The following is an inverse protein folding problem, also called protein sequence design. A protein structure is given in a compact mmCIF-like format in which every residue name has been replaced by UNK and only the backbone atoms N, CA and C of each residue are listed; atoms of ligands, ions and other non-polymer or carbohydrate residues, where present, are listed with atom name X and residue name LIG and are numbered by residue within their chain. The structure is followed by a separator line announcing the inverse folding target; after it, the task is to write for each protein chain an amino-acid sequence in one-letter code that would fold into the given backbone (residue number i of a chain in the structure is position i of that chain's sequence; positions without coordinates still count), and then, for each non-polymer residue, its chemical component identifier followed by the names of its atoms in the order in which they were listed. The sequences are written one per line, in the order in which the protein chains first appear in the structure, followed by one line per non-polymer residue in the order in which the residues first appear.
data_IF_980832502721
#
_entry.id   IF_980832502721
#
_cell.length_a   1.000
_cell.length_b   1.000
_cell.length_c   1.000
_cell.angle_alpha   90.00
_cell.angle_beta   90.00
_cell.angle_gamma   90.00
#
_symmetry.space_group_name_H-M   'P 1'
#
loop_
_entity.id
_entity.type
_entity.pdbx_description
1 polymer ?
#
# COMPACT_ATOMS: atom_id res chain seq x y z
N UNK A 1 31.44 -11.03 20.74
CA UNK A 1 31.84 -9.72 21.17
C UNK A 1 31.35 -8.63 20.17
N UNK A 2 30.90 -7.15 20.64
CA UNK A 2 29.96 -6.68 20.12
C UNK A 2 31.06 -5.58 19.61
N UNK A 3 31.35 -5.35 18.32
CA UNK A 3 31.66 -3.96 17.86
C UNK A 3 31.00 -3.30 17.43
N UNK A 4 30.95 -1.89 18.18
CA UNK A 4 30.19 -0.73 17.53
C UNK A 4 31.01 0.17 16.59
N UNK A 5 30.96 0.56 15.60
CA UNK A 5 31.57 1.54 14.63
C UNK A 5 31.43 2.50 14.28
N UNK A 6 31.22 3.90 15.56
CA UNK A 6 31.21 4.94 15.61
C UNK A 6 32.20 5.37 14.97
N UNK A 7 30.94 6.19 13.98
CA UNK A 7 31.43 7.27 13.01
C UNK A 7 32.18 8.53 13.69
N UNK A 8 33.05 8.78 14.50
CA UNK A 8 33.83 10.54 14.57
C UNK A 8 34.80 10.05 14.02
N UNK A 9 34.97 11.77 13.21
CA UNK A 9 36.11 12.05 12.13
C UNK A 9 37.38 11.29 12.27
N UNK A 10 37.85 10.48 11.19
CA UNK A 10 39.07 10.27 10.72
C UNK A 10 39.29 8.90 10.69
N UNK A 11 39.45 8.08 9.49
CA UNK A 11 40.17 6.95 8.73
C UNK A 11 40.11 5.70 9.99
N UNK A 12 38.84 5.24 9.51
CA UNK A 12 38.37 3.87 10.10
C UNK A 12 39.48 2.87 9.48
N UNK A 13 40.90 2.50 9.86
CA UNK A 13 40.87 1.49 9.41
C UNK A 13 40.33 0.54 10.43
N UNK A 14 39.81 0.00 8.97
CA UNK A 14 38.77 -1.30 9.58
C UNK A 14 40.25 -2.72 9.63
N UNK A 15 40.22 -2.91 10.73
CA UNK A 15 41.13 -4.24 11.06
C UNK A 15 39.87 -5.55 11.20
N UNK A 16 40.76 -6.30 9.95
CA UNK A 16 39.87 -7.87 10.18
C UNK A 16 39.54 -8.29 11.52
N UNK A 17 37.95 -8.46 11.94
CA UNK A 17 37.84 -8.94 12.99
C UNK A 17 37.32 -9.88 13.27
N UNK A 18 37.89 -11.28 13.05
CA UNK A 18 37.48 -13.15 13.33
C UNK A 18 36.84 -13.55 14.24
N UNK A 19 36.32 -12.66 15.04
CA UNK A 19 35.83 -12.89 16.18
C UNK A 19 34.23 -11.79 16.37
N UNK A 20 34.10 -11.55 15.32
CA UNK A 20 33.02 -10.52 15.73
C UNK A 20 31.89 -11.10 14.75
N UNK A 21 30.98 -11.03 15.68
CA UNK A 21 29.69 -11.58 15.66
C UNK A 21 28.42 -11.36 15.90
N UNK A 22 28.47 -9.75 16.14
CA UNK A 22 27.11 -8.43 15.75
C UNK A 22 27.64 -7.44 15.42
N UNK A 23 27.21 -6.86 14.51
CA UNK A 23 27.70 -5.69 13.66
C UNK A 23 26.12 -4.06 13.89
N UNK A 24 26.75 -3.52 14.84
CA UNK A 24 25.43 -2.66 14.88
C UNK A 24 26.13 -1.58 13.85
N UNK A 25 25.39 -0.78 12.96
CA UNK A 25 25.83 0.42 12.06
C UNK A 25 25.08 1.03 12.70
N UNK A 26 25.26 2.44 13.39
CA UNK A 26 24.37 3.36 14.08
C UNK A 26 24.76 4.79 13.07
N UNK A 27 23.98 5.44 12.57
CA UNK A 27 23.85 6.89 12.18
C UNK A 27 24.31 7.14 10.44
N UNK A 28 24.36 8.16 10.29
CA UNK A 28 24.20 8.86 8.90
C UNK A 28 25.71 8.55 8.27
N UNK A 29 26.22 7.02 7.62
CA UNK A 29 27.09 6.42 6.39
C UNK A 29 27.93 7.21 5.82
N UNK A 30 27.14 9.23 5.36
CA UNK A 30 27.37 9.49 4.50
C UNK A 30 28.96 9.81 4.37
N UNK A 31 29.78 9.29 5.20
CA UNK A 31 31.51 9.41 5.30
C UNK A 31 31.99 7.51 5.42
N UNK A 32 31.08 6.78 5.42
CA UNK A 32 32.02 5.13 5.29
C UNK A 32 31.78 5.02 4.00
N UNK A 33 33.47 5.18 3.64
CA UNK A 33 33.69 4.84 2.44
C UNK A 33 33.08 3.41 1.61
N UNK A 34 32.44 3.48 0.66
CA UNK A 34 31.20 2.16 0.52
C UNK A 34 32.52 0.97 0.03
N UNK A 35 33.88 1.73 -0.48
CA UNK A 35 35.14 0.70 -0.65
C UNK A 35 35.42 0.20 0.81
N UNK A 36 35.49 0.55 1.73
CA UNK A 36 35.67 -0.10 3.24
C UNK A 36 34.87 -1.49 3.39
N UNK A 37 32.89 -0.66 3.36
CA UNK A 37 32.28 -1.98 4.40
C UNK A 37 32.51 -2.81 3.84
N UNK A 38 32.21 -3.11 2.40
CA UNK A 38 31.91 -4.46 1.38
C UNK A 38 33.27 -5.55 2.04
N UNK A 39 34.32 -4.70 1.87
CA UNK A 39 35.72 -5.96 2.29
C UNK A 39 35.33 -6.68 3.82
N UNK A 40 35.11 -5.24 4.43
CA UNK A 40 34.89 -5.68 6.07
C UNK A 40 33.65 -6.84 6.01
N UNK A 41 32.13 -6.36 5.67
CA UNK A 41 31.27 -7.62 5.91
C UNK A 41 32.12 -9.27 5.25
N UNK A 42 32.73 -8.90 4.01
CA UNK A 42 33.36 -10.48 3.75
C UNK A 42 34.36 -10.53 4.33
N UNK A 43 35.26 -9.82 4.62
CA UNK A 43 35.87 -10.29 6.01
C UNK A 43 35.23 -11.22 7.17
N UNK A 44 34.30 -11.06 7.70
CA UNK A 44 33.96 -11.13 8.54
C UNK A 44 32.68 -12.17 8.25
N UNK A 45 32.24 -13.32 7.17
CA UNK A 45 31.27 -13.42 6.74
C UNK A 45 30.68 -15.08 7.68
N UNK A 46 32.13 -15.70 7.94
CA UNK A 46 32.20 -16.86 9.04
C UNK A 46 31.52 -16.88 10.30
N UNK A 47 31.56 -15.56 10.79
CA UNK A 47 30.89 -15.38 12.49
C UNK A 47 30.23 -14.06 12.67
N UNK A 48 29.49 -13.53 11.41
CA UNK A 48 28.54 -12.14 11.67
C UNK A 48 27.04 -13.43 11.79
N UNK A 49 26.64 -13.10 12.81
CA UNK A 49 25.14 -13.13 13.21
C UNK A 49 24.28 -12.77 13.47
N UNK A 50 24.43 -11.31 13.65
CA UNK A 50 23.48 -9.99 13.26
C UNK A 50 24.24 -8.97 12.77
N UNK A 51 23.58 -8.24 12.07
CA UNK A 51 23.52 -7.20 11.50
C UNK A 51 22.52 -5.87 11.43
N UNK A 52 22.83 -4.83 12.34
CA UNK A 52 21.50 -4.08 12.65
C UNK A 52 22.11 -2.69 12.31
N UNK A 53 21.28 -1.84 12.25
CA UNK A 53 20.99 -0.41 11.75
C UNK A 53 21.32 0.13 10.28
N UNK A 54 21.25 -1.41 9.50
CA UNK A 54 21.34 -1.16 8.09
C UNK A 54 20.11 -0.49 7.26
N UNK A 55 20.21 0.61 6.55
CA UNK A 55 19.40 1.70 6.24
C UNK A 55 19.51 0.94 4.54
N UNK A 56 18.27 1.19 3.91
CA UNK A 56 18.26 0.33 2.65
C UNK A 56 19.66 0.96 1.64
N UNK A 57 20.24 1.67 1.26
CA UNK A 57 21.18 2.67 1.00
C UNK A 57 22.15 1.39 0.54
N UNK A 58 22.47 0.70 1.85
CA UNK A 58 23.33 0.00 1.90
C UNK A 58 23.31 -1.99 0.71
N UNK A 59 21.83 -1.92 0.86
CA UNK A 59 21.31 -2.86 -0.10
C UNK A 59 21.28 -2.33 -1.69
N UNK A 60 20.63 -0.99 -1.65
CA UNK A 60 21.22 -0.36 -2.96
C UNK A 60 22.51 -0.41 -3.43
N UNK A 61 23.29 -0.38 -3.11
CA UNK A 61 24.77 -0.38 -3.33
C UNK A 61 25.43 -2.00 -3.74
N UNK A 62 25.75 -2.39 -4.71
CA UNK A 62 25.60 -3.60 -5.64
C UNK A 62 26.61 -4.67 -4.72
N UNK A 63 27.85 -4.21 -4.47
CA UNK A 63 28.56 -5.06 -3.55
C UNK A 63 28.77 -5.40 -2.05
N UNK A 64 27.62 -3.91 -1.42
CA UNK A 64 27.37 -4.38 -0.12
C UNK A 64 25.90 -5.23 -0.35
N UNK A 65 25.17 -4.96 -0.66
CA UNK A 65 24.16 -5.68 -1.16
C UNK A 65 24.32 -7.33 -0.84
N UNK A 66 25.35 -7.50 -2.36
CA UNK A 66 25.69 -8.77 -2.53
C UNK A 66 26.50 -9.20 -1.32
N UNK A 67 27.79 -8.68 -0.37
CA UNK A 67 28.28 -9.17 0.50
C UNK A 67 27.42 -9.36 1.76
N UNK A 68 26.33 -8.70 2.10
CA UNK A 68 25.28 -8.86 2.72
C UNK A 68 24.61 -10.45 2.58
N UNK A 69 23.69 -10.20 1.21
CA UNK A 69 23.42 -11.93 1.03
C UNK A 69 24.43 -12.89 1.12
N UNK A 70 25.64 -13.05 0.86
CA UNK A 70 26.91 -13.91 1.26
C UNK A 70 26.59 -14.27 2.21
N UNK A 71 26.82 -13.40 3.16
CA UNK A 71 26.62 -13.51 5.02
C UNK A 71 25.10 -13.81 5.01
N UNK A 72 24.28 -14.04 4.43
CA UNK A 72 22.53 -14.95 4.59
C UNK A 72 21.97 -13.46 5.30
N UNK A 73 22.39 -12.61 4.79
CA UNK A 73 21.35 -10.96 5.15
C UNK A 73 20.07 -11.26 3.77
N UNK A 74 19.36 -10.46 4.19
CA UNK A 74 18.30 -9.96 3.31
C UNK A 74 17.19 -9.22 4.09
N UNK A 75 17.42 -8.03 3.68
CA UNK A 75 16.51 -6.90 4.05
C UNK A 75 14.91 -7.34 3.22
N UNK A 76 14.32 -7.03 4.53
CA UNK A 76 12.92 -7.23 3.70
C UNK A 76 11.96 -6.46 3.53
N UNK A 77 12.60 -5.34 3.62
CA UNK A 77 11.72 -4.12 3.53
C UNK A 77 12.60 -3.10 2.91
N UNK A 78 11.83 -2.65 1.96
CA UNK A 78 12.43 -1.50 1.29
C UNK A 78 11.41 0.18 1.69
N UNK A 79 11.99 1.05 2.00
CA UNK A 79 11.27 2.16 2.13
C UNK A 79 12.21 3.32 1.76
N UNK A 80 10.88 4.59 0.96
CA UNK A 80 11.84 5.76 0.39
C UNK A 80 12.37 6.11 1.92
N UNK A 81 12.32 6.69 2.69
CA UNK A 81 12.89 7.54 3.68
C UNK A 81 14.30 6.47 4.01
N UNK A 82 14.51 5.38 3.75
CA UNK A 82 15.82 4.66 3.85
C UNK A 82 17.02 4.55 2.57
N UNK A 83 16.12 5.66 0.97
CA UNK A 83 16.81 5.44 0.35
C UNK A 83 17.83 6.62 0.39
N UNK A 84 18.97 6.85 -1.01
CA UNK A 84 19.76 7.81 -0.89
C UNK A 84 18.99 8.65 -1.58
N UNK A 85 18.58 10.04 -1.12
CA UNK A 85 18.06 11.22 -1.91
C UNK A 85 18.57 11.57 -2.82
N UNK A 86 20.14 11.20 -3.73
CA UNK A 86 19.98 11.09 -4.67
C UNK A 86 20.51 9.92 -5.89
N UNK A 87 19.60 9.10 -5.55
CA UNK A 87 19.31 7.88 -6.18
C UNK A 87 18.86 8.11 -7.65
N UNK A 88 19.15 7.47 -8.55
CA UNK A 88 19.07 7.54 -9.76
C UNK A 88 17.58 6.72 -10.46
N UNK A 89 16.20 7.20 -10.40
CA UNK A 89 15.35 6.05 -11.09
C UNK A 89 15.61 5.08 -11.42
N UNK A 90 16.72 5.08 -12.42
CA UNK A 90 17.02 3.68 -13.08
C UNK A 90 17.73 2.56 -12.15
N UNK A 91 18.32 3.06 -10.86
CA UNK A 91 19.12 2.79 -10.04
C UNK A 91 17.64 2.19 -8.96
N UNK A 92 17.09 2.76 -8.67
CA UNK A 92 15.83 2.25 -8.16
C UNK A 92 14.97 1.00 -8.66
N UNK A 93 15.10 0.92 -9.61
CA UNK A 93 14.21 0.50 -10.93
C UNK A 93 14.87 -0.88 -10.71
N UNK A 94 16.15 -1.26 -10.88
CA UNK A 94 17.35 -2.23 -10.24
C UNK A 94 17.06 -3.12 -9.12
N UNK A 95 16.94 -1.58 -8.08
CA UNK A 95 16.65 -2.44 -6.41
C UNK A 95 15.77 -3.18 -6.76
N UNK A 96 14.63 -2.69 -7.26
CA UNK A 96 13.70 -3.32 -7.02
C UNK A 96 13.60 -4.63 -7.96
N UNK A 97 13.58 -4.60 -9.16
CA UNK A 97 13.62 -5.90 -10.36
C UNK A 97 14.51 -7.05 -9.94
N UNK A 98 15.29 -6.42 -9.17
CA UNK A 98 16.83 -7.38 -9.14
C UNK A 98 17.27 -7.90 -7.54
N UNK A 99 16.86 -7.07 -6.50
CA UNK A 99 17.02 -6.75 -5.32
C UNK A 99 17.29 -8.04 -4.36
N UNK A 100 17.44 -7.61 -2.88
CA UNK A 100 16.84 -9.06 -1.56
C UNK A 100 15.39 -9.25 -1.56
N UNK A 101 14.97 -10.65 -1.29
CA UNK A 101 13.53 -10.64 -1.60
C UNK A 101 12.70 -9.67 -0.40
N UNK A 102 12.74 -9.15 -1.05
CA UNK A 102 11.64 -7.48 -0.54
C UNK A 102 10.00 -7.77 -0.24
N UNK A 103 9.87 -8.54 0.65
CA UNK A 103 8.39 -8.41 1.47
C UNK A 103 7.74 -7.54 1.56
N UNK A 104 8.41 -6.13 1.72
CA UNK A 104 7.66 -4.87 2.07
C UNK A 104 8.27 -4.23 1.23
N UNK A 105 7.24 -3.13 0.30
CA UNK A 105 7.89 -2.27 -0.19
C UNK A 105 6.93 -1.16 0.16
N UNK A 106 7.43 -0.21 0.37
CA UNK A 106 7.02 1.35 1.18
C UNK A 106 7.40 2.64 0.00
N UNK A 107 7.19 3.26 -0.61
CA UNK A 107 7.65 4.11 -2.02
C UNK A 107 6.65 5.19 -1.53
N UNK A 108 7.51 6.60 -1.72
CA UNK A 108 6.68 7.80 -1.93
C UNK A 108 5.91 8.26 -3.13
N UNK A 109 4.55 8.89 -3.75
CA UNK A 109 4.06 8.80 -4.80
C UNK A 109 5.17 9.58 -5.68
N UNK A 110 5.94 10.47 -5.30
CA UNK A 110 6.99 11.10 -6.20
C UNK A 110 7.95 10.18 -6.69
N UNK A 111 8.13 8.96 -5.79
CA UNK A 111 8.94 7.57 -7.07
C UNK A 111 8.47 7.02 -7.63
N UNK A 112 7.07 7.22 -7.96
CA UNK A 112 6.35 6.37 -8.39
C UNK A 112 6.10 6.24 -9.64
N UNK A 113 7.42 6.28 -10.91
CA UNK A 113 7.36 6.34 -12.10
C UNK A 113 6.60 5.09 -12.95
N UNK A 114 6.20 4.91 -13.87
CA UNK A 114 5.99 3.74 -14.73
C UNK A 114 6.88 2.60 -14.61
N UNK A 115 8.62 2.90 -14.70
CA UNK A 115 9.48 1.77 -14.46
C UNK A 115 9.44 1.10 -12.89
N UNK A 116 9.12 1.74 -12.44
CA UNK A 116 9.04 1.67 -10.83
C UNK A 116 7.94 0.72 -10.30
N UNK A 117 6.84 1.08 -10.73
CA UNK A 117 5.74 0.06 -10.97
C UNK A 117 5.79 -1.28 -11.72
N UNK A 118 6.71 -1.40 -12.98
CA UNK A 118 6.96 -2.65 -13.47
C UNK A 118 7.54 -3.27 -13.00
N UNK A 119 8.52 -2.72 -11.89
CA UNK A 119 9.91 -3.32 -11.28
C UNK A 119 8.93 -4.22 -10.26
N UNK A 120 8.10 -3.30 -9.49
CA UNK A 120 7.11 -3.73 -8.21
C UNK A 120 6.05 -5.42 -8.98
N UNK A 121 5.70 -5.04 -10.22
CA UNK A 121 5.09 -6.33 -10.63
C UNK A 121 6.26 -7.22 -10.94
N UNK A 122 7.23 -6.96 -11.80
CA UNK A 122 8.14 -7.86 -11.74
C UNK A 122 8.30 -8.52 -10.13
N UNK A 123 8.85 -8.09 -9.36
CA UNK A 123 9.10 -8.14 -8.14
C UNK A 123 8.58 -9.27 -7.84
N UNK A 124 6.80 -9.20 -7.69
CA UNK A 124 5.33 -9.67 -7.01
C UNK A 124 5.21 -11.20 -7.36
N UNK A 125 6.36 -11.45 -8.85
CA UNK A 125 5.85 -12.62 -9.31
C UNK A 125 6.97 -13.53 -8.77
N UNK A 126 8.01 -13.06 -7.77
CA UNK A 126 8.48 -14.11 -6.66
C UNK A 126 7.87 -14.70 -5.77
N UNK A 127 6.55 -14.48 -5.42
CA UNK A 127 5.83 -15.06 -4.29
C UNK A 127 6.03 -14.80 -3.35
N UNK A 128 6.73 -14.03 -2.63
CA UNK A 128 6.97 -13.41 -1.36
C UNK A 128 7.07 -11.80 -0.79
N UNK A 129 6.33 -10.80 -1.41
CA UNK A 129 5.78 -9.80 -1.61
C UNK A 129 4.80 -10.09 -0.58
N UNK A 130 4.45 -9.39 0.64
CA UNK A 130 3.29 -9.32 1.84
C UNK A 130 2.99 -8.01 2.07
N UNK A 131 3.36 -7.16 1.40
CA UNK A 131 3.06 -5.45 1.43
C UNK A 131 3.63 -4.65 0.42
N UNK A 132 2.30 -3.77 -0.22
CA UNK A 132 3.09 -2.64 -0.71
C UNK A 132 2.19 -1.21 -0.53
N UNK A 133 3.12 -0.26 0.11
CA UNK A 133 2.72 0.69 0.39
C UNK A 133 3.17 2.02 -1.12
N UNK A 134 2.29 2.82 -1.40
CA UNK A 134 2.20 4.11 -1.66
C UNK A 134 2.06 5.11 -0.90
N UNK A 135 2.80 5.89 -0.10
CA UNK A 135 2.60 6.72 0.56
C UNK A 135 2.42 8.19 -0.22
N UNK A 136 1.56 8.82 0.44
CA UNK A 136 1.68 10.37 -0.05
C UNK A 136 2.79 11.60 0.59
N UNK A 137 3.82 11.67 -0.12
CA UNK A 137 4.29 13.18 0.17
C UNK A 137 4.50 13.94 -0.88
N UNK A 138 3.35 14.89 -0.86
CA UNK A 138 3.23 15.92 -1.70
C UNK A 138 2.93 15.30 -3.55
N UNK A 139 2.86 16.66 -4.45
CA UNK A 139 2.55 17.10 -5.31
C UNK A 139 3.54 15.97 -6.49
N UNK A 140 3.24 14.76 -7.13
CA UNK A 140 3.97 13.95 -8.16
C UNK A 140 3.87 14.84 -9.23
N UNK A 141 4.80 15.57 -9.86
CA UNK A 141 5.38 16.22 -10.82
C UNK A 141 5.16 14.90 -12.33
N UNK A 142 5.73 13.51 -11.32
CA UNK A 142 6.46 13.03 -12.41
C UNK A 142 5.55 11.89 -13.12
N UNK A 143 4.86 12.59 -14.20
CA UNK A 143 4.08 11.55 -15.14
C UNK A 143 3.66 10.64 -14.47
N UNK A 144 2.66 9.92 -15.23
CA UNK A 144 1.99 8.50 -15.06
C UNK A 144 2.87 7.50 -14.51
N UNK A 145 1.79 7.28 -12.86
CA UNK A 145 2.97 6.49 -12.37
C UNK A 145 2.29 5.36 -11.99
N UNK A 146 1.93 4.43 -11.26
CA UNK A 146 1.03 2.92 -11.19
C UNK A 146 -0.39 3.29 -11.64
N UNK A 147 -0.57 2.70 -12.97
CA UNK A 147 -1.63 2.79 -13.43
C UNK A 147 -2.39 1.69 -13.12
N UNK A 148 -3.82 1.16 -13.12
CA UNK A 148 -4.51 0.07 -12.63
C UNK A 148 -4.41 -1.52 -13.07
N UNK A 149 -3.48 -1.20 -14.49
CA UNK A 149 -3.28 -2.80 -14.70
C UNK A 149 -2.14 -2.87 -13.83
N UNK A 150 -1.06 -1.81 -13.16
CA UNK A 150 0.32 -2.67 -12.38
C UNK A 150 -0.28 -3.04 -11.03
N UNK A 151 -1.77 -2.30 -10.84
CA UNK A 151 -2.39 -2.60 -9.62
C UNK A 151 -2.63 -4.14 -9.77
N UNK A 152 -3.34 -3.99 -10.65
CA UNK A 152 -3.77 -5.88 -11.15
C UNK A 152 -3.00 -6.97 -10.89
N UNK A 153 -2.03 -6.53 -11.68
CA UNK A 153 -0.58 -7.42 -11.97
C UNK A 153 -0.23 -7.96 -10.54
N UNK A 154 -0.33 -6.93 -9.47
CA UNK A 154 0.30 -7.25 -8.46
C UNK A 154 -0.23 -8.32 -7.43
N UNK A 155 -1.57 -7.64 -7.06
CA UNK A 155 -3.03 -8.67 -6.94
C UNK A 155 -2.96 -9.71 -7.41
N UNK A 156 -2.75 -10.18 -9.08
CA UNK A 156 -2.85 -11.65 -9.29
C UNK A 156 -1.55 -12.15 -8.79
N UNK A 157 -0.37 -11.67 -8.97
CA UNK A 157 0.83 -12.38 -8.59
C UNK A 157 1.48 -12.71 -7.68
N UNK A 158 0.56 -11.49 -6.24
CA UNK A 158 1.43 -11.97 -5.26
C UNK A 158 0.88 -13.27 -4.34
N UNK A 159 0.43 -13.97 -3.69
CA UNK A 159 -0.39 -14.82 -3.28
C UNK A 159 -0.31 -14.59 -1.96
N UNK A 160 0.90 -13.92 -1.20
CA UNK A 160 1.23 -13.71 0.34
C UNK A 160 1.06 -12.05 0.81
N UNK A 161 0.20 -11.47 -0.39
CA UNK A 161 -0.14 -9.93 -0.20
C UNK A 161 -0.92 -10.11 1.10
N UNK A 162 -0.85 -9.19 1.99
CA UNK A 162 -1.34 -8.62 3.21
C UNK A 162 -1.94 -7.30 2.96
N UNK A 163 -0.66 -6.28 2.97
CA UNK A 163 -1.10 -5.06 2.43
C UNK A 163 -0.96 -4.73 1.46
N UNK A 164 -1.93 -3.81 1.00
CA UNK A 164 -1.91 -3.24 -0.90
C UNK A 164 -2.46 -1.85 -0.50
N UNK A 165 -1.84 -0.32 -0.06
CA UNK A 165 -1.91 1.08 0.10
C UNK A 165 -1.54 1.71 -1.44
N UNK A 166 -2.57 1.76 -2.02
CA UNK A 166 -2.34 3.05 -3.24
C UNK A 166 -3.20 4.09 -3.29
N UNK A 167 -3.98 4.42 -2.57
CA UNK A 167 -4.90 5.60 -2.64
C UNK A 167 -4.98 6.96 -3.16
N UNK A 168 -3.26 7.28 -3.20
CA UNK A 168 -2.92 8.28 -3.27
C UNK A 168 -2.04 8.74 -4.06
N UNK A 169 -2.56 7.64 -5.46
CA UNK A 169 -2.15 7.48 -7.08
C UNK A 169 -3.66 8.85 -7.38
N UNK A 170 -3.53 9.79 -7.15
CA UNK A 170 -4.21 10.83 -8.23
C UNK A 170 -5.03 10.78 -9.25
N UNK A 171 -4.19 10.34 -9.86
CA UNK A 171 -4.45 10.30 -11.65
C UNK A 171 -5.08 8.98 -12.15
N UNK A 172 -4.21 7.83 -11.10
CA UNK A 172 -4.42 6.21 -11.60
C UNK A 172 -5.75 5.39 -10.64
N UNK A 173 -6.98 5.44 -10.86
CA UNK A 173 -7.74 4.88 -10.41
C UNK A 173 -8.12 3.58 -10.85
N UNK A 174 -8.15 2.26 -10.37
CA UNK A 174 -7.90 1.48 -10.75
C UNK A 174 -9.53 1.12 -11.09
N UNK A 175 -10.02 0.71 -12.33
CA UNK A 175 -11.19 0.74 -12.80
C UNK A 175 -12.06 -1.13 -12.25
N UNK A 176 -12.99 -0.74 -12.62
CA UNK A 176 -14.00 -2.09 -12.82
C UNK A 176 -13.64 -3.22 -13.33
N UNK A 177 -13.10 -3.21 -14.78
CA UNK A 177 -12.79 -3.86 -15.92
C UNK A 177 -11.17 -4.62 -14.99
N UNK A 178 -9.91 -3.63 -14.53
CA UNK A 178 -9.55 -3.68 -13.77
C UNK A 178 -9.31 -4.78 -12.89
N UNK A 179 -10.14 -4.71 -12.42
CA UNK A 179 -10.68 -5.75 -11.13
C UNK A 179 -11.14 -7.11 -11.22
N UNK A 180 -12.32 -7.18 -12.70
CA UNK A 180 -13.11 -8.05 -12.79
C UNK A 180 -12.42 -8.98 -14.11
N UNK A 181 -11.10 -8.08 -14.55
CA UNK A 181 -10.76 -8.87 -15.74
C UNK A 181 -9.16 -9.79 -15.30
N UNK A 182 -9.19 -9.51 -13.85
CA UNK A 182 -7.92 -10.60 -13.32
C UNK A 182 -8.41 -11.24 -12.35
N UNK A 183 -8.00 -12.77 -11.90
CA UNK A 183 -8.55 -13.41 -10.12
C UNK A 183 -6.95 -12.98 -9.65
N UNK A 184 -7.22 -12.54 -8.36
CA UNK A 184 -6.65 -12.19 -7.51
C UNK A 184 -5.98 -13.52 -6.57
N UNK A 185 -4.76 -13.43 -7.17
CA UNK A 185 -3.58 -14.88 -6.24
C UNK A 185 -4.22 -14.54 -4.35
N UNK A 186 -3.88 -13.33 -4.12
CA UNK A 186 -4.18 -13.15 -2.76
C UNK A 186 -5.52 -13.48 -2.28
N UNK A 187 -5.29 -14.52 -0.89
CA UNK A 187 -6.93 -14.42 -0.01
C UNK A 187 -6.21 -13.70 1.33
N UNK A 188 -5.49 -13.46 1.57
CA UNK A 188 -4.52 -12.92 2.36
C UNK A 188 -4.16 -11.43 2.62
N UNK A 189 -5.33 -10.81 2.46
CA UNK A 189 -5.32 -9.30 2.62
C UNK A 189 -6.20 -9.05 3.95
N UNK A 190 -5.55 -7.98 4.28
CA UNK A 190 -5.58 -7.68 5.67
C UNK A 190 -5.80 -6.32 5.43
N UNK A 191 -5.22 -5.55 4.61
CA UNK A 191 -5.42 -3.67 4.40
C UNK A 191 -5.54 -3.74 2.60
N UNK A 192 -6.86 -3.16 2.88
CA UNK A 192 -6.81 -2.51 1.51
C UNK A 192 -7.13 -1.13 1.81
N UNK A 193 -6.59 0.09 0.38
CA UNK A 193 -6.27 1.04 0.46
C UNK A 193 -6.28 1.75 -0.92
N UNK A 194 -7.66 1.44 -1.48
CA UNK A 194 -7.40 2.21 -3.08
C UNK A 194 -8.30 2.90 -3.62
N UNK A 195 -8.53 3.47 -4.35
CA UNK A 195 -9.10 3.97 -5.10
C UNK A 195 -9.99 3.12 -6.36
N UNK A 196 -11.19 2.98 -6.60
CA UNK A 196 -11.87 2.18 -7.33
C UNK A 196 -12.87 3.28 -8.17
N UNK A 197 -12.50 2.94 -9.88
CA UNK A 197 -13.82 3.86 -10.14
C UNK A 197 -14.63 2.79 -10.65
N UNK A 198 -15.91 2.78 -10.33
CA UNK A 198 -16.99 2.34 -11.40
C UNK A 198 -17.95 3.31 -12.31
N UNK A 199 -18.12 2.76 -13.10
CA UNK A 199 -19.19 3.92 -14.42
C UNK A 199 -20.28 3.81 -12.88
N UNK A 200 -20.92 5.18 -12.35
CA UNK A 200 -22.39 5.43 -12.21
C UNK A 200 -23.40 6.30 -13.04
N UNK A 201 -24.46 5.50 -13.36
CA UNK A 201 -25.29 6.32 -14.20
C UNK A 201 -26.04 7.90 -13.68
N UNK A 202 -25.97 8.70 -14.20
CA UNK A 202 -27.18 10.07 -13.75
C UNK A 202 -28.16 9.48 -13.34
N UNK A 203 -28.86 10.04 -12.17
CA UNK A 203 -30.58 9.73 -11.87
C UNK A 203 -31.63 9.62 -12.90
N UNK A 204 -31.22 10.34 -14.14
CA UNK A 204 -32.10 10.46 -14.76
C UNK A 204 -32.28 9.43 -15.91
N UNK A 205 -30.88 8.28 -15.89
CA UNK A 205 -30.59 7.58 -16.94
C UNK A 205 -32.05 6.54 -17.09
N UNK A 206 -31.91 5.99 -18.01
CA UNK A 206 -32.71 4.98 -18.10
C UNK A 206 -32.47 3.66 -16.87
N UNK A 207 -33.69 2.99 -16.79
CA UNK A 207 -33.51 2.21 -15.58
C UNK A 207 -32.30 0.84 -15.77
N UNK A 208 -32.74 0.26 -17.21
CA UNK A 208 -31.82 -0.85 -17.77
C UNK A 208 -29.83 -0.24 -17.35
N UNK A 209 -29.73 1.02 -17.75
CA UNK A 209 -28.17 1.53 -17.27
C UNK A 209 -28.25 1.31 -15.78
N UNK A 210 -28.68 1.44 -14.79
CA UNK A 210 -28.61 1.22 -13.40
C UNK A 210 -28.53 -0.12 -12.68
N UNK A 211 -29.31 -0.64 -13.37
CA UNK A 211 -29.45 -2.78 -13.34
C UNK A 211 -27.68 -2.78 -13.54
N UNK A 212 -27.46 -2.42 -14.85
CA UNK A 212 -25.94 -3.09 -15.37
C UNK A 212 -24.87 -2.44 -15.04
N UNK A 213 -25.03 -1.40 -13.97
CA UNK A 213 -24.09 -0.53 -13.68
C UNK A 213 -23.89 -1.81 -11.95
N UNK A 214 -25.39 -1.73 -11.36
CA UNK A 214 -25.18 -2.56 -10.12
C UNK A 214 -24.66 -3.52 -9.89
N UNK A 215 -24.84 -4.60 -11.31
CA UNK A 215 -24.31 -5.74 -11.45
C UNK A 215 -22.82 -5.85 -11.72
N UNK A 216 -22.15 -4.73 -12.03
CA UNK A 216 -20.99 -4.74 -12.00
C UNK A 216 -20.62 -4.20 -10.62
N UNK A 217 -21.27 -3.21 -10.13
CA UNK A 217 -20.59 -2.81 -8.52
C UNK A 217 -20.73 -4.03 -8.03
N UNK A 218 -21.68 -4.83 -7.97
CA UNK A 218 -22.10 -6.25 -7.43
C UNK A 218 -20.83 -7.70 -7.08
N UNK A 219 -20.37 -7.68 -8.76
CA UNK A 219 -19.21 -8.43 -8.92
C UNK A 219 -17.54 -8.07 -8.53
N UNK A 220 -18.07 -6.69 -8.46
CA UNK A 220 -16.36 -5.49 -7.81
C UNK A 220 -16.47 -6.33 -6.62
N UNK A 221 -17.84 -5.79 -5.67
CA UNK A 221 -17.69 -5.87 -4.53
C UNK A 221 -17.41 -7.64 -3.76
N UNK A 222 -18.31 -8.54 -4.62
CA UNK A 222 -17.93 -9.71 -4.41
C UNK A 222 -16.35 -10.15 -4.50
N UNK A 223 -15.93 -9.49 -5.29
CA UNK A 223 -14.22 -9.92 -5.78
C UNK A 223 -13.52 -9.66 -4.21
N UNK A 224 -14.08 -8.36 -3.55
CA UNK A 224 -13.25 -7.98 -2.03
C UNK A 224 -14.22 -8.92 -1.60
N UNK A 225 -15.44 -9.17 -1.29
CA UNK A 225 -15.83 -9.98 -0.21
C UNK A 225 -15.18 -11.57 -0.27
N UNK A 226 -14.53 -11.80 -1.27
CA UNK A 226 -13.19 -13.64 -1.13
C UNK A 226 -12.12 -13.39 0.06
N UNK A 227 -11.61 -11.93 0.47
CA UNK A 227 -10.74 -11.40 1.64
C UNK A 227 -10.80 -11.57 2.38
N UNK A 228 -11.16 -12.72 2.93
CA UNK A 228 -12.10 -13.11 4.55
C UNK A 228 -11.29 -12.85 5.48
N UNK A 229 -9.89 -12.39 5.52
CA UNK A 229 -9.31 -11.78 6.20
C UNK A 229 -9.12 -10.03 6.56
N UNK A 230 -10.05 -9.66 5.63
CA UNK A 230 -9.47 -8.24 5.46
C UNK A 230 -9.98 -7.34 7.04
N UNK A 231 -9.36 -6.83 7.24
CA UNK A 231 -9.44 -6.00 8.33
C UNK A 231 -9.70 -4.65 8.42
N UNK A 232 -9.16 -3.82 7.35
CA UNK A 232 -9.34 -2.72 6.83
C UNK A 232 -9.66 -2.71 5.42
N UNK A 233 -10.84 -1.66 5.15
CA UNK A 233 -11.02 -1.82 3.56
C UNK A 233 -11.45 -0.09 3.84
N UNK A 234 -10.48 0.55 2.82
CA UNK A 234 -10.54 1.92 2.83
C UNK A 234 -10.73 2.16 1.02
N UNK A 235 -11.76 2.66 0.32
CA UNK A 235 -12.05 3.09 -0.96
C UNK A 235 -12.32 4.27 -1.22
N UNK A 236 -12.99 4.75 -0.16
CA UNK A 236 -12.80 6.54 -0.19
C UNK A 236 -11.18 7.48 -0.25
N UNK A 237 -11.75 8.60 -0.89
CA UNK A 237 -10.21 9.55 -1.11
C UNK A 237 -10.67 10.43 -2.11
N UNK A 238 -9.62 11.94 -0.97
CA UNK A 238 -10.45 12.93 -1.81
C UNK A 238 -8.92 12.58 -3.01
N UNK A 239 -9.67 13.35 -4.10
CA UNK A 239 -8.50 13.80 -5.44
C UNK A 239 -8.14 14.91 -5.57
N UNK A 240 -7.24 15.37 -5.72
CA UNK A 240 -6.25 16.61 -5.25
C UNK A 240 -6.43 17.14 -7.34
N UNK A 241 -7.46 17.70 -7.60
CA UNK A 241 -7.41 18.09 -9.27
C UNK A 241 -6.43 19.14 -9.31
N UNK A 242 -5.57 18.75 -9.72
CA UNK A 242 -4.33 19.73 -10.69
C UNK A 242 -4.67 20.91 -10.86
N UNK A 243 -5.67 21.38 -11.18
CA UNK A 243 -5.96 22.76 -12.22
C UNK A 243 -6.25 24.09 -11.06
N UNK A 244 -6.77 23.21 -9.50
CA UNK A 244 -7.72 24.23 -9.09
C UNK A 244 -7.43 24.00 -7.79
N UNK A 245 -6.70 23.37 -6.81
CA UNK A 245 -6.63 23.56 -5.24
C UNK A 245 -8.03 22.81 -5.06
N UNK A 246 -8.71 22.08 -6.03
CA UNK A 246 -9.94 22.13 -5.48
C UNK A 246 -10.57 20.53 -5.39
N UNK A 247 -10.98 20.06 -4.01
CA UNK A 247 -10.89 18.65 -3.68
C UNK A 247 -11.81 18.13 -4.74
N UNK A 248 -11.33 17.06 -5.44
CA UNK A 248 -12.50 16.42 -6.40
C UNK A 248 -12.54 15.21 -5.42
N UNK A 249 -14.22 15.03 -5.53
CA UNK A 249 -14.96 13.94 -4.98
C UNK A 249 -14.82 12.54 -5.53
N UNK A 250 -14.86 11.47 -5.62
CA UNK A 250 -14.80 10.45 -6.03
C UNK A 250 -16.67 10.36 -6.69
N UNK A 251 -16.51 11.08 -7.99
CA UNK A 251 -18.30 10.54 -8.26
C UNK A 251 -18.63 8.93 -9.11
N UNK A 252 -17.53 9.03 -9.86
CA UNK A 252 -17.65 7.59 -10.37
C UNK A 252 -17.04 6.35 -9.27
N UNK A 253 -17.68 6.12 -8.51
CA UNK A 253 -16.92 5.10 -7.48
C UNK A 253 -18.12 3.99 -6.77
N UNK A 254 -17.99 2.55 -6.50
CA UNK A 254 -18.51 2.04 -5.36
C UNK A 254 -19.72 2.21 -4.82
N UNK A 255 -20.84 2.19 -4.86
CA UNK A 255 -21.88 2.50 -4.19
C UNK A 255 -21.72 1.45 -2.93
N UNK A 256 -21.96 1.70 -1.81
CA UNK A 256 -21.92 0.83 -0.33
C UNK A 256 -23.23 0.70 0.02
N UNK A 257 -24.37 0.76 -0.63
CA UNK A 257 -25.76 0.22 0.17
C UNK A 257 -25.95 -1.21 -0.67
N UNK A 258 -27.06 -1.44 -0.03
CA UNK A 258 -27.78 -2.98 -0.53
C UNK A 258 -28.13 -3.34 -1.73
N UNK A 259 -28.69 -2.31 -2.36
CA UNK A 259 -29.18 -2.35 -3.59
C UNK A 259 -27.54 -2.41 -4.88
N UNK A 260 -26.60 -2.18 -4.61
CA UNK A 260 -25.56 -1.95 -5.36
C UNK A 260 -24.58 -3.49 -4.91
N UNK A 261 -25.00 -4.30 -3.73
CA UNK A 261 -23.99 -5.06 -3.52
C UNK A 261 -23.38 -5.28 -2.57
N UNK A 262 -24.09 -4.39 -1.00
CA UNK A 262 -22.75 -4.19 -0.21
C UNK A 262 -23.26 -5.31 0.84
N UNK A 263 -24.00 -6.56 0.47
CA UNK A 263 -24.19 -7.56 0.91
C UNK A 263 -23.47 -8.97 0.25
N UNK A 264 -22.74 -8.36 -0.38
CA UNK A 264 -21.78 -9.24 -1.23
C UNK A 264 -20.24 -9.30 -0.55
N UNK A 265 -20.31 -8.28 0.82
CA UNK A 265 -19.08 -8.21 1.77
C UNK A 265 -19.81 -9.09 3.00
N UNK A 266 -20.81 -10.05 3.24
CA UNK A 266 -21.16 -10.17 4.23
C UNK A 266 -20.08 -10.74 5.20
N UNK A 267 -19.24 -11.86 4.20
CA UNK A 267 -18.40 -12.97 4.59
C UNK A 267 -17.14 -12.02 5.72
N UNK A 268 -16.97 -10.65 5.50
CA UNK A 268 -16.12 -9.63 6.03
C UNK A 268 -16.33 -9.76 7.41
N UNK A 269 -15.92 -10.61 8.35
CA UNK A 269 -16.45 -10.92 9.88
C UNK A 269 -14.90 -10.38 10.31
N UNK A 270 -13.89 -10.50 9.85
CA UNK A 270 -13.01 -9.66 10.55
C UNK A 270 -12.48 -8.06 10.21
N UNK A 271 -13.86 -7.34 9.47
CA UNK A 271 -13.33 -6.15 9.61
C UNK A 271 -13.78 -5.31 10.48
N UNK A 272 -12.45 -4.41 10.77
CA UNK A 272 -12.57 -3.54 11.72
C UNK A 272 -12.62 -2.19 11.84
N UNK A 273 -12.05 -2.04 9.71
CA UNK A 273 -12.01 -0.60 9.75
C UNK A 273 -13.18 -0.38 8.01
N UNK A 274 -14.13 0.56 8.09
CA UNK A 274 -14.43 0.62 6.58
C UNK A 274 -14.50 2.21 6.46
N UNK A 275 -13.36 2.60 5.47
CA UNK A 275 -13.46 4.04 5.24
C UNK A 275 -13.96 4.59 3.83
N UNK A 276 -15.41 5.35 3.42
CA UNK A 276 -16.05 5.50 2.86
C UNK A 276 -16.03 6.79 2.59
N UNK A 277 -15.63 7.93 3.07
CA UNK A 277 -14.95 9.04 3.30
C UNK A 277 -15.06 9.70 1.43
N UNK A 278 -15.26 11.08 1.59
CA UNK A 278 -15.28 11.54 0.38
C UNK A 278 -15.72 11.11 -0.87
N UNK A 279 -16.25 9.82 -0.98
CA UNK A 279 -17.12 9.44 -2.20
C UNK A 279 -18.79 9.98 -2.71
N UNK A 280 -18.96 9.80 -3.53
CA UNK A 280 -20.62 10.34 -3.78
C UNK A 280 -21.27 9.09 -3.45
N UNK A 281 -21.12 8.52 -1.92
CA UNK A 281 -22.06 7.49 -1.97
C UNK A 281 -23.63 7.61 -1.03
N UNK A 282 -24.33 6.56 -0.99
CA UNK A 282 -25.77 6.98 -0.80
C UNK A 282 -26.33 6.41 0.11
N UNK A 283 -25.60 5.94 1.63
CA UNK A 283 -25.63 5.04 2.27
C UNK A 283 -27.05 5.63 2.94
N UNK A 284 -27.94 4.91 3.69
CA UNK A 284 -28.86 4.57 4.19
C UNK A 284 -29.29 4.22 5.60
N UNK A 285 -30.40 4.67 6.45
CA UNK A 285 -30.24 3.75 7.47
C UNK A 285 -30.89 2.05 7.51
N UNK A 286 -31.32 1.81 6.51
CA UNK A 286 -31.01 0.51 6.61
C UNK A 286 -29.93 -0.47 6.00
N UNK A 287 -28.93 -0.07 5.73
CA UNK A 287 -28.09 -0.32 4.99
C UNK A 287 -26.76 -0.10 6.48
N UNK A 288 -27.08 1.04 7.19
CA UNK A 288 -26.24 0.72 8.54
C UNK A 288 -26.86 -0.23 9.42
N UNK A 289 -28.30 -0.69 9.55
CA UNK A 289 -28.56 -1.86 9.90
C UNK A 289 -28.18 -3.15 9.30
N UNK A 290 -28.13 -3.30 8.30
CA UNK A 290 -27.31 -3.89 7.72
C UNK A 290 -26.05 -4.76 8.13
N UNK A 291 -25.03 -3.41 8.16
CA UNK A 291 -23.55 -3.59 8.53
C UNK A 291 -23.54 -3.68 9.93
N UNK A 292 -24.38 -3.30 10.78
CA UNK A 292 -23.81 -3.92 12.08
C UNK A 292 -25.05 -5.21 13.30
N UNK A 293 -25.39 -5.84 11.92
CA UNK A 293 -25.23 -7.02 12.10
C UNK A 293 -24.59 -7.91 11.53
N UNK A 294 -24.13 -7.57 10.52
CA UNK A 294 -23.46 -8.68 9.45
C UNK A 294 -21.20 -8.32 9.61
N UNK A 295 -21.16 -7.33 9.86
CA UNK A 295 -19.88 -6.63 10.78
C UNK A 295 -19.80 -6.64 12.07
N UNK A 296 -19.12 -7.83 12.88
CA UNK A 296 -19.42 -8.10 14.01
C UNK A 296 -18.39 -7.44 14.87
N UNK A 297 -17.25 -7.27 14.44
CA UNK A 297 -15.66 -6.70 14.33
C UNK A 297 -16.02 -5.06 13.76
N UNK A 298 -17.03 -4.23 13.66
CA UNK A 298 -16.67 -3.18 13.17
C UNK A 298 -16.33 -2.21 14.16
N UNK A 299 -15.48 -1.95 14.23
CA UNK A 299 -15.40 -0.47 14.84
C UNK A 299 -15.25 0.98 14.12
N UNK A 300 -15.21 1.16 13.28
CA UNK A 300 -14.35 2.28 12.84
C UNK A 300 -15.18 2.23 11.17
N UNK A 301 -16.32 3.37 11.51
CA UNK A 301 -16.69 3.36 9.90
C UNK A 301 -16.88 5.42 10.01
N UNK A 302 -15.85 5.36 8.42
CA UNK A 302 -15.51 6.51 8.07
C UNK A 302 -16.59 6.69 7.27
N UNK A 303 -17.56 7.71 7.33
CA UNK A 303 -18.22 8.05 6.20
C UNK A 303 -18.35 9.69 5.59
N UNK A 304 -19.47 10.44 4.66
CA UNK A 304 -19.08 11.54 3.98
C UNK A 304 -18.29 12.44 3.87
N UNK A 305 -18.88 13.37 3.55
CA UNK A 305 -17.61 14.14 3.16
C UNK A 305 -17.69 15.18 3.49
N UNK A 306 -16.37 16.05 3.66
CA UNK A 306 -16.01 17.46 4.81
C UNK A 306 -16.94 18.62 4.17
N UNK A 307 -17.55 18.70 2.92
CA UNK A 307 -18.72 19.58 2.72
C UNK A 307 -19.81 19.32 2.27
N UNK A 308 -20.63 18.00 3.07
CA UNK A 308 -22.07 17.62 2.83
C UNK A 308 -22.32 17.00 3.75
N UNK A 309 -23.03 17.81 5.25
CA UNK A 309 -23.56 17.07 6.14
C UNK A 309 -24.46 14.97 6.06
N UNK A 310 -24.16 14.07 6.49
CA UNK A 310 -24.95 13.06 6.16
C UNK A 310 -26.42 13.17 6.06
N UNK A 311 -27.41 12.73 5.89
CA UNK A 311 -28.84 12.42 6.16
C UNK A 311 -29.21 12.60 7.51
N UNK A 312 -30.48 13.70 8.08
CA UNK A 312 -30.69 13.87 9.38
C UNK A 312 -31.01 12.31 9.99
N UNK A 313 -31.39 11.48 9.18
CA UNK A 313 -31.98 10.44 10.10
C UNK A 313 -30.70 9.03 10.76
N UNK A 314 -29.57 9.64 9.45
CA UNK A 314 -28.68 8.26 9.24
C UNK A 314 -27.74 8.89 10.05
N UNK A 315 -27.72 10.34 10.56
CA UNK A 315 -27.20 11.44 11.65
C UNK A 315 -27.54 10.44 13.40
N UNK A 316 -28.66 10.96 13.10
CA UNK A 316 -29.34 10.29 14.37
C UNK A 316 -29.44 9.03 14.53
N UNK A 317 -29.30 8.13 13.78
CA UNK A 317 -29.44 6.79 13.84
C UNK A 317 -27.86 6.15 14.38
N UNK A 318 -26.83 6.71 13.73
CA UNK A 318 -25.25 6.66 14.23
C UNK A 318 -25.20 7.07 15.89
N UNK A 319 -25.39 8.50 16.00
CA UNK A 319 -25.88 8.86 17.14
C UNK A 319 -26.19 8.17 18.64
N UNK A 320 -27.75 7.21 18.31
CA UNK A 320 -28.46 6.01 18.93
C UNK A 320 -27.76 4.70 18.82
N UNK A 321 -27.26 4.09 17.97
CA UNK A 321 -27.09 2.88 17.91
C UNK A 321 -25.95 2.65 18.03
N UNK A 322 -24.65 3.58 17.43
CA UNK A 322 -23.29 3.41 16.70
C UNK A 322 -22.37 4.66 17.36
N UNK A 323 -22.27 5.15 17.99
CA UNK A 323 -21.85 6.68 18.23
C UNK A 323 -20.00 6.27 17.96
N UNK A 324 -19.53 5.40 18.54
CA UNK A 324 -17.86 5.07 17.43
C UNK A 324 -17.99 5.19 16.03
N UNK A 325 -18.95 5.19 15.64
CA UNK A 325 -18.72 5.04 13.71
C UNK A 325 -19.21 6.56 13.44
N UNK A 326 -19.63 7.78 14.08
CA UNK A 326 -19.84 8.76 14.02
C UNK A 326 -18.52 9.88 14.46
N UNK A 327 -17.25 9.30 13.93
CA UNK A 327 -16.12 10.16 14.04
C UNK A 327 -15.84 10.72 12.47
N UNK A 328 -15.78 11.99 12.79
CA UNK A 328 -15.44 13.27 11.50
C UNK A 328 -14.33 13.50 11.27
#
# INVERSE_FOLDING_TARGET
MVGAITSYSGITRVRSHQALESLEIDGNLRRLEVGSLAPFLMSCSDKLQSVEGLEAKFWAHPKIGEALQMIGYASKVLRSDSLDPSISMTDLIKMIAQGSPWTRIQLDTSMMTKGVADAIVRHSAGNHLEAVEILHRGRSDSGPGMQGYHMQEILHRSPRLKTFLAHWLVDDVISDRDILSSEWATRSLEHIDLKIAVFRPFDCAPIHVHMHSYDIQRQVLRRIGQQKKLRKLVIGGMTIGYFKKRIYRQFECLEMNLESGLDELADLKELVELDISEMNHRVRVPDLEWMARNFPSLERLSMGMSDRPLPADVTEWLRRHRPGWASY
#
